data_IF_358745424207
#
_entry.id   IF_358745424207
#
_cell.length_a   1.000
_cell.length_b   1.000
_cell.length_c   1.000
_cell.angle_alpha   90.00
_cell.angle_beta   90.00
_cell.angle_gamma   90.00
#
_symmetry.space_group_name_H-M   'P 1'
#
loop_
_entity.id
_entity.type
_entity.pdbx_description
1 polymer ?
#
# COMPACT_ATOMS: atom_id res chain seq x y z
N UNK A 1 10.76 -10.99 -0.04
CA UNK A 1 10.26 -10.20 1.21
C UNK A 1 8.63 -10.32 0.97
N UNK A 2 7.98 -11.41 1.27
CA UNK A 2 6.59 -10.70 1.16
C UNK A 2 5.94 -9.81 2.18
N UNK A 3 4.41 -9.04 1.77
CA UNK A 3 4.10 -8.33 2.43
C UNK A 3 2.49 -8.09 3.08
N UNK A 4 2.15 -8.60 4.22
CA UNK A 4 0.67 -8.41 4.49
C UNK A 4 0.56 -7.20 4.14
N UNK A 5 -0.53 -6.99 3.56
CA UNK A 5 -1.31 -6.05 3.19
C UNK A 5 -2.50 -6.29 3.96
N UNK A 6 -3.11 -5.22 4.79
CA UNK A 6 -4.38 -5.22 5.62
C UNK A 6 -5.42 -4.00 5.20
N UNK A 7 -6.32 -3.99 5.13
CA UNK A 7 -7.70 -3.17 5.15
C UNK A 7 -8.63 -3.42 6.17
N UNK A 8 -8.73 -2.21 7.17
CA UNK A 8 -9.56 -2.30 8.47
C UNK A 8 -10.58 -1.69 8.20
N UNK A 9 -11.55 -1.84 8.63
CA UNK A 9 -13.07 -0.78 8.44
C UNK A 9 -13.50 -1.10 9.97
N UNK A 10 -12.41 0.31 10.69
CA UNK A 10 -12.13 0.14 12.31
C UNK A 10 -13.78 1.19 12.76
N UNK A 11 -14.52 0.61 13.70
CA UNK A 11 -15.39 1.19 14.16
C UNK A 11 -15.00 3.05 14.73
N UNK A 12 -15.68 3.73 14.20
CA UNK A 12 -15.36 5.66 14.48
C UNK A 12 -15.28 5.25 16.07
N UNK A 13 -16.18 4.78 16.97
CA UNK A 13 -15.70 5.29 18.33
C UNK A 13 -14.07 4.50 19.17
N UNK A 14 -13.37 3.95 18.16
CA UNK A 14 -12.50 2.80 18.46
C UNK A 14 -11.15 3.37 17.36
N UNK A 15 -11.07 4.38 17.31
CA UNK A 15 -9.92 4.67 16.09
C UNK A 15 -9.07 4.98 16.82
N UNK A 16 -8.50 5.85 17.92
CA UNK A 16 -7.78 6.20 18.68
C UNK A 16 -7.43 4.74 19.64
N UNK A 17 -8.08 4.17 20.00
CA UNK A 17 -7.93 2.78 20.75
C UNK A 17 -7.05 1.39 19.45
N UNK A 18 -7.33 1.67 18.29
CA UNK A 18 -7.00 1.14 17.31
C UNK A 18 -5.31 1.57 16.86
N UNK A 19 -5.37 3.14 16.46
CA UNK A 19 -4.12 3.43 16.70
C UNK A 19 -3.20 3.09 17.39
N UNK A 20 -3.60 3.19 19.28
CA UNK A 20 -2.47 3.19 20.15
C UNK A 20 -2.71 1.27 20.08
N UNK A 21 -2.66 0.38 19.87
CA UNK A 21 -2.53 -0.94 20.02
C UNK A 21 -1.68 -1.29 18.78
N UNK A 22 -1.88 -0.44 17.70
CA UNK A 22 -0.69 -0.84 16.49
C UNK A 22 0.61 0.03 17.09
N UNK A 23 0.11 1.17 17.17
CA UNK A 23 1.49 1.90 18.19
C UNK A 23 2.65 1.34 18.63
N UNK A 24 1.76 0.84 20.39
CA UNK A 24 2.42 0.97 21.33
C UNK A 24 2.47 -0.68 21.68
N UNK A 25 2.04 -1.64 20.92
CA UNK A 25 1.80 -2.66 20.93
C UNK A 25 2.00 -3.32 20.08
N UNK A 26 2.15 -3.75 18.88
CA UNK A 26 1.63 -4.04 17.77
C UNK A 26 3.48 -3.76 17.04
N UNK A 27 3.87 -2.82 16.96
CA UNK A 27 4.45 -2.01 16.66
C UNK A 27 6.09 -2.39 17.40
N UNK A 28 5.55 -2.62 18.49
CA UNK A 28 7.25 -2.59 19.26
C UNK A 28 7.54 -4.19 19.45
N UNK A 29 6.67 -5.21 19.25
CA UNK A 29 6.06 -6.66 19.56
C UNK A 29 7.18 -7.23 18.38
N UNK A 30 6.54 -6.40 16.95
CA UNK A 30 7.38 -6.94 15.77
C UNK A 30 9.18 -6.36 16.11
N UNK A 31 9.02 -5.21 16.19
CA UNK A 31 10.90 -4.82 16.54
C UNK A 31 11.61 -5.60 17.12
N UNK A 32 11.16 -6.37 18.39
CA UNK A 32 11.29 -7.19 19.32
C UNK A 32 12.42 -8.81 18.23
N UNK A 33 11.89 -8.88 17.50
CA UNK A 33 12.70 -9.79 16.33
C UNK A 33 13.55 -9.29 15.28
N UNK A 34 13.60 -9.97 14.12
CA UNK A 34 13.66 -10.25 12.95
C UNK A 34 13.38 -10.31 11.47
N UNK A 35 12.27 -11.16 11.67
CA UNK A 35 11.92 -12.17 10.77
C UNK A 35 10.40 -10.51 10.33
N UNK A 36 9.88 -10.12 11.06
CA UNK A 36 8.81 -8.59 10.30
C UNK A 36 9.14 -7.44 11.08
N UNK A 37 7.98 -6.58 10.28
CA UNK A 37 8.54 -5.26 10.88
C UNK A 37 6.94 -4.51 10.43
N UNK A 38 6.39 -3.84 10.95
CA UNK A 38 5.39 -2.66 10.66
C UNK A 38 6.15 -1.66 9.77
N UNK A 39 5.83 -1.61 8.36
CA UNK A 39 6.20 -1.11 7.54
C UNK A 39 5.15 0.42 7.35
N UNK A 40 4.18 0.27 6.99
CA UNK A 40 3.30 1.56 7.06
C UNK A 40 2.19 1.11 7.92
N UNK A 41 1.56 2.66 8.47
CA UNK A 41 -0.01 2.58 9.19
C UNK A 41 0.03 3.77 8.46
N UNK A 42 -1.43 3.56 7.75
CA UNK A 42 -1.75 4.73 6.94
C UNK A 42 -3.86 4.89 6.90
N UNK A 43 -3.78 5.85 7.17
CA UNK A 43 -5.42 6.14 6.95
C UNK A 43 -6.07 6.55 5.74
N UNK A 44 -7.47 6.13 5.27
CA UNK A 44 -7.60 6.66 4.65
C UNK A 44 -7.90 8.37 4.45
N UNK A 45 -7.48 9.12 3.12
CA UNK A 45 -7.77 10.53 3.22
C UNK A 45 -8.95 10.61 3.56
N UNK A 46 -9.17 11.64 4.21
CA UNK A 46 -10.60 12.44 4.25
C UNK A 46 -11.53 12.36 2.94
N UNK A 47 -12.76 12.01 2.84
CA UNK A 47 -13.37 12.59 1.69
C UNK A 47 -13.01 11.86 0.68
N UNK A 48 -11.81 10.32 0.74
CA UNK A 48 -11.53 9.53 -0.39
C UNK A 48 -12.23 8.82 -0.11
N UNK A 49 -13.11 8.00 0.90
CA UNK A 49 -13.91 6.87 0.58
C UNK A 49 -14.49 6.90 1.96
N UNK A 50 -14.76 5.31 2.77
CA UNK A 50 -15.16 4.70 3.89
C UNK A 50 -14.67 5.58 4.71
N UNK A 51 -15.02 6.31 6.12
CA UNK A 51 -14.41 6.90 6.92
C UNK A 51 -14.22 5.75 7.49
N UNK A 52 -12.87 5.80 8.56
CA UNK A 52 -12.25 5.05 9.69
C UNK A 52 -11.82 3.99 8.90
N UNK A 53 -11.18 4.08 7.57
CA UNK A 53 -10.49 3.06 6.88
C UNK A 53 -8.76 3.22 7.29
N UNK A 54 -8.33 2.14 8.12
CA UNK A 54 -6.79 2.19 7.77
C UNK A 54 -6.47 1.17 7.15
N UNK A 55 -5.22 1.30 6.41
CA UNK A 55 -4.49 0.41 5.60
C UNK A 55 -3.00 0.30 6.45
N UNK A 56 -3.03 -0.79 6.26
CA UNK A 56 -1.18 -1.61 7.21
C UNK A 56 -0.84 -2.44 5.64
N UNK A 57 0.80 -2.09 5.83
CA UNK A 57 1.61 -3.10 5.44
C UNK A 57 2.84 -3.28 6.56
N UNK A 58 2.80 -4.75 6.83
CA UNK A 58 3.62 -5.38 7.47
C UNK A 58 4.61 -6.46 6.34
N UNK A 59 5.63 -6.08 6.61
CA UNK A 59 6.92 -6.95 5.85
C UNK A 59 7.07 -7.71 6.66
N UNK A 60 7.55 -8.98 5.89
CA UNK A 60 8.34 -10.36 6.43
C UNK A 60 9.48 -10.76 5.83
N UNK A 61 10.16 -10.85 5.93
CA UNK A 61 11.70 -11.27 5.40
C UNK A 61 11.69 -12.36 4.31
N UNK A 62 10.94 -13.81 4.78
CA UNK A 62 10.86 -14.52 3.75
C UNK A 62 9.37 -15.23 4.16
N UNK A 63 8.90 -16.60 3.46
CA UNK A 63 7.63 -17.24 3.75
C UNK A 63 7.20 -17.96 5.17
N UNK A 64 8.60 -18.50 5.52
CA UNK A 64 9.06 -18.91 7.53
C UNK A 64 8.54 -17.72 8.27
N UNK A 65 9.16 -16.68 8.10
CA UNK A 65 8.84 -15.39 8.82
C UNK A 65 7.38 -15.03 9.15
N UNK A 66 6.67 -14.86 7.83
CA UNK A 66 5.38 -14.87 7.97
C UNK A 66 4.49 -15.93 8.33
N UNK A 67 4.73 -17.10 7.83
CA UNK A 67 3.74 -18.33 8.95
C UNK A 67 4.46 -18.07 10.89
N UNK A 68 5.63 -18.08 11.01
CA UNK A 68 5.81 -17.72 12.61
C UNK A 68 4.60 -16.18 12.59
N UNK A 69 4.88 -15.17 11.78
CA UNK A 69 3.35 -13.73 12.51
C UNK A 69 2.33 -14.19 12.26
N UNK A 70 1.90 -15.13 11.59
CA UNK A 70 0.81 -16.13 11.34
C UNK A 70 0.28 -17.05 12.79
N UNK A 71 1.03 -17.41 13.64
CA UNK A 71 1.42 -18.36 14.69
C UNK A 71 1.43 -17.28 15.93
N UNK A 72 1.92 -16.61 15.80
CA UNK A 72 2.11 -15.46 17.15
C UNK A 72 0.46 -14.95 17.11
N UNK A 73 -0.04 -14.54 16.28
CA UNK A 73 -1.19 -13.99 15.89
C UNK A 73 -2.42 -14.72 16.48
N UNK A 74 -2.27 -16.04 16.32
CA UNK A 74 -3.16 -17.19 16.16
C UNK A 74 -3.26 -17.68 17.68
N UNK A 75 -2.38 -18.21 18.26
CA UNK A 75 -2.07 -19.01 19.27
C UNK A 75 -0.59 -18.53 19.96
N UNK A 76 0.20 -17.34 19.36
CA UNK A 76 0.90 -17.23 20.44
C UNK A 76 0.68 -15.87 21.36
N UNK A 77 2.06 -15.07 21.14
CA UNK A 77 2.14 -13.83 22.33
C UNK A 77 1.47 -12.40 21.88
N UNK A 78 0.99 -12.37 20.21
CA UNK A 78 -0.19 -11.72 19.55
C UNK A 78 -1.64 -11.63 19.52
N UNK A 79 -1.73 -12.83 20.17
CA UNK A 79 -2.99 -13.26 20.19
C UNK A 79 -4.21 -12.54 20.97
N UNK A 80 -3.91 -11.96 22.34
CA UNK A 80 -4.87 -11.11 22.90
C UNK A 80 -4.76 -9.93 22.17
N UNK A 81 -3.90 -9.40 21.71
CA UNK A 81 -3.83 -8.00 20.78
C UNK A 81 -4.73 -8.17 19.43
N UNK A 82 -4.35 -9.64 18.88
CA UNK A 82 -5.55 -9.37 17.60
C UNK A 82 -7.08 -10.20 17.84
N UNK A 83 -7.41 -10.63 19.12
CA UNK A 83 -8.70 -10.34 19.65
C UNK A 83 -9.14 -8.95 19.94
N UNK A 84 -8.20 -8.48 20.42
CA UNK A 84 -9.02 -7.18 20.81
C UNK A 84 -8.89 -6.21 19.70
N UNK A 85 -8.31 -6.02 19.13
CA UNK A 85 -8.18 -5.15 17.47
C UNK A 85 -9.01 -5.88 16.98
N UNK A 86 -9.75 -7.07 16.66
CA UNK A 86 -10.54 -7.48 16.10
C UNK A 86 -12.63 -7.21 16.73
N UNK A 87 -12.45 -6.46 18.17
CA UNK A 87 -13.46 -6.40 18.30
C UNK A 87 -13.53 -4.65 18.65
N UNK A 88 -12.56 -4.10 17.60
CA UNK A 88 -12.36 -2.55 17.30
C UNK A 88 -12.96 -2.43 15.77
N UNK A 89 -12.93 -3.39 14.95
CA UNK A 89 -13.74 -3.15 13.52
C UNK A 89 -14.53 -4.01 13.35
N UNK A 90 -15.03 -3.28 12.34
CA UNK A 90 -16.32 -4.04 11.52
C UNK A 90 -15.95 -4.99 10.37
N UNK A 91 -14.84 -5.25 10.09
CA UNK A 91 -13.92 -5.72 8.83
C UNK A 91 -12.84 -5.84 8.31
N UNK A 92 -12.24 -7.07 8.03
CA UNK A 92 -10.81 -6.70 7.62
C UNK A 92 -10.68 -7.44 6.54
N UNK A 93 -9.98 -7.11 5.18
CA UNK A 93 -9.44 -7.82 4.39
C UNK A 93 -8.17 -7.98 4.13
N UNK A 94 -7.43 -9.06 3.94
CA UNK A 94 -5.94 -8.78 3.85
C UNK A 94 -5.53 -9.70 2.51
N UNK A 95 -4.23 -9.42 2.11
CA UNK A 95 -3.42 -9.75 0.77
C UNK A 95 -1.83 -9.93 1.31
N UNK A 96 -1.02 -11.07 0.90
CA UNK A 96 -0.05 -11.42 0.78
C UNK A 96 0.29 -10.89 -0.63
N UNK A 97 1.31 -9.74 -0.41
CA UNK A 97 2.09 -9.36 -1.45
C UNK A 97 3.19 -9.74 -2.22
N UNK A 98 3.85 -9.62 -3.15
CA UNK A 98 5.37 -9.67 -3.70
C UNK A 98 5.40 -8.39 -4.58
N UNK A 99 6.77 -7.97 -4.43
CA UNK A 99 7.22 -7.06 -5.20
C UNK A 99 7.12 -7.27 -7.27
N UNK A 100 7.15 -6.92 -8.22
CA UNK A 100 6.95 -7.22 -9.24
C UNK A 100 8.37 -7.11 -9.82
N UNK A 101 8.99 -7.21 -10.56
CA UNK A 101 10.40 -7.66 -11.33
C UNK A 101 11.05 -6.05 -11.12
N UNK A 102 10.44 -5.38 -11.78
CA UNK A 102 10.38 -3.48 -12.26
C UNK A 102 9.93 -2.14 -11.15
N UNK A 103 9.90 -3.34 -10.03
CA UNK A 103 9.35 -2.49 -8.76
C UNK A 103 10.49 -1.99 -8.38
N UNK A 104 10.26 -0.66 -7.95
CA UNK A 104 11.53 0.15 -7.40
C UNK A 104 11.61 -0.15 -5.53
N UNK A 105 10.61 -0.87 -5.01
CA UNK A 105 10.90 -1.63 -4.23
C UNK A 105 10.99 -2.53 -4.17
N UNK A 106 12.13 -3.54 -4.29
CA UNK A 106 12.04 -5.42 -3.93
C UNK A 106 12.80 -5.55 -2.56
N UNK A 107 12.56 -4.99 -1.81
CA UNK A 107 12.34 -5.21 -0.10
C UNK A 107 13.27 -4.07 0.33
N UNK A 108 13.39 -4.10 1.91
CA UNK A 108 14.06 -3.57 2.68
C UNK A 108 14.93 -4.45 3.70
N UNK A 109 15.94 -3.69 4.39
CA UNK A 109 16.66 -4.41 5.20
C UNK A 109 15.41 -4.06 6.46
N UNK A 110 14.79 -4.77 7.45
CA UNK A 110 14.14 -4.94 8.49
C UNK A 110 14.38 -4.37 9.43
N UNK A 111 15.84 -4.29 9.70
CA UNK A 111 16.81 -4.06 10.49
C UNK A 111 16.71 -2.38 10.58
N UNK A 112 16.18 -1.71 9.76
CA UNK A 112 16.50 -0.27 9.45
C UNK A 112 15.56 0.18 9.45
N UNK A 113 13.94 -0.52 9.82
CA UNK A 113 12.69 -0.27 10.04
C UNK A 113 12.67 0.40 11.37
N UNK A 114 12.01 1.64 11.59
CA UNK A 114 11.93 2.16 12.90
C UNK A 114 11.03 0.94 13.44
N UNK A 115 11.39 0.52 14.60
CA UNK A 115 10.50 -0.43 16.04
C UNK A 115 9.60 0.89 16.90
N UNK A 116 9.66 2.20 16.81
CA UNK A 116 8.98 2.97 17.79
C UNK A 116 8.42 4.04 16.89
N UNK A 117 7.28 4.56 17.61
CA UNK A 117 6.20 5.15 16.68
C UNK A 117 6.82 6.50 16.71
N UNK A 118 8.17 7.24 16.21
CA UNK A 118 8.56 8.52 16.20
C UNK A 118 7.61 9.53 15.59
N UNK A 119 7.26 10.44 15.88
CA UNK A 119 6.32 11.57 15.12
C UNK A 119 7.31 12.26 14.12
N UNK A 120 6.70 12.50 12.89
CA UNK A 120 7.03 13.15 11.53
C UNK A 120 6.18 13.67 11.05
N UNK A 121 6.40 14.29 9.93
CA UNK A 121 5.15 15.21 9.00
C UNK A 121 4.60 13.57 8.51
N UNK A 122 3.72 13.99 8.20
CA UNK A 122 2.38 13.37 7.51
C UNK A 122 2.46 12.94 5.89
N UNK A 123 3.02 12.24 5.13
CA UNK A 123 2.68 11.63 3.70
C UNK A 123 1.88 11.36 3.19
N UNK A 124 1.70 11.73 1.87
CA UNK A 124 0.08 11.23 1.04
C UNK A 124 0.14 10.08 0.49
N UNK A 125 -0.15 9.07 -0.17
CA UNK A 125 -0.18 8.23 -0.30
C UNK A 125 -0.96 7.79 -1.94
N UNK A 126 -0.75 7.22 -2.91
CA UNK A 126 -2.28 7.05 -4.00
C UNK A 126 -1.97 5.12 -3.76
N UNK A 127 -3.08 3.85 -3.53
CA UNK A 127 -2.80 3.16 -3.90
C UNK A 127 -3.63 2.64 -5.08
N UNK A 128 -3.52 2.32 -5.96
CA UNK A 128 -3.60 1.76 -7.48
C UNK A 128 -4.19 0.32 -6.59
N UNK A 129 -5.05 0.08 -7.28
CA UNK A 129 -5.41 -1.40 -7.67
C UNK A 129 -6.10 -1.85 -9.46
N UNK A 130 -5.08 -2.13 -9.21
CA UNK A 130 -5.12 -2.64 -11.29
C UNK A 130 -5.73 -4.23 -11.64
N UNK A 131 -7.07 -4.18 -12.56
CA UNK A 131 -7.58 -5.61 -12.73
C UNK A 131 -7.06 -5.96 -14.02
N UNK A 132 -6.10 -6.19 -14.28
CA UNK A 132 -5.32 -7.45 -16.20
C UNK A 132 -6.60 -8.05 -16.26
N UNK A 133 -6.73 -7.80 -18.08
CA UNK A 133 -8.02 -8.72 -18.51
C UNK A 133 -7.45 -10.39 -17.95
N UNK A 134 -8.45 -11.06 -18.02
CA UNK A 134 -7.99 -12.78 -17.57
C UNK A 134 -6.84 -13.56 -18.97
N UNK A 135 -6.05 -13.65 -18.14
CA UNK A 135 -4.47 -13.94 -19.04
C UNK A 135 -3.53 -12.67 -19.16
N UNK A 136 -3.89 -11.86 -18.84
CA UNK A 136 -3.18 -11.03 -19.46
C UNK A 136 -2.16 -10.34 -18.54
N UNK A 137 -2.50 -11.07 -17.15
CA UNK A 137 -0.99 -10.56 -16.23
C UNK A 137 0.03 -9.67 -16.94
N UNK A 138 0.88 -11.09 -17.42
CA UNK A 138 2.06 -10.41 -18.03
C UNK A 138 2.51 -9.69 -19.28
N UNK A 139 1.29 -9.52 -19.95
CA UNK A 139 1.52 -8.36 -20.61
C UNK A 139 1.18 -7.05 -19.95
N UNK A 140 0.14 -7.02 -19.19
CA UNK A 140 0.14 -5.84 -18.04
C UNK A 140 1.64 -5.72 -17.71
N UNK A 141 2.11 -6.11 -16.76
CA UNK A 141 3.73 -6.29 -16.36
C UNK A 141 4.42 -5.59 -16.68
N UNK A 142 4.60 -6.02 -18.23
CA UNK A 142 5.47 -6.07 -19.53
C UNK A 142 5.36 -4.30 -19.94
N UNK A 143 3.93 -4.21 -20.18
CA UNK A 143 3.42 -2.64 -20.84
C UNK A 143 3.63 -1.60 -19.37
N UNK A 144 3.32 -2.21 -18.38
CA UNK A 144 3.79 -1.10 -16.90
C UNK A 144 4.72 -1.14 -16.71
N UNK A 145 5.61 -1.54 -16.83
CA UNK A 145 7.17 -1.84 -16.39
C UNK A 145 7.93 -0.97 -17.68
N UNK A 146 7.13 -1.17 -18.98
CA UNK A 146 8.03 -0.05 -19.89
C UNK A 146 8.01 1.36 -20.23
N UNK A 147 6.50 1.25 -19.82
CA UNK A 147 5.56 2.72 -20.28
C UNK A 147 5.38 3.56 -18.73
N UNK A 148 4.49 2.94 -18.37
CA UNK A 148 4.10 3.47 -16.58
C UNK A 148 5.54 3.70 -15.46
N UNK A 149 6.48 2.82 -15.24
CA UNK A 149 7.53 3.29 -14.89
C UNK A 149 8.28 4.04 -15.20
N UNK A 150 8.53 4.14 -16.83
CA UNK A 150 9.37 4.81 -16.97
C UNK A 150 8.77 6.36 -17.44
N UNK A 151 7.57 6.62 -17.60
CA UNK A 151 7.04 7.96 -17.60
C UNK A 151 7.40 8.26 -16.14
N UNK A 152 6.85 7.95 -15.32
CA UNK A 152 6.86 8.39 -13.66
C UNK A 152 8.51 8.86 -13.54
N UNK A 153 9.51 8.05 -13.81
CA UNK A 153 11.03 7.84 -13.30
C UNK A 153 11.03 9.02 -14.37
N UNK A 154 10.86 9.48 -15.72
CA UNK A 154 11.34 10.58 -16.70
C UNK A 154 10.46 12.09 -15.38
N UNK A 155 9.11 11.98 -15.15
CA UNK A 155 8.71 13.18 -14.28
C UNK A 155 9.43 13.40 -13.04
N UNK A 156 9.37 12.46 -12.35
CA UNK A 156 10.52 12.25 -11.18
C UNK A 156 11.73 13.22 -11.60
N UNK A 157 12.86 12.96 -12.30
CA UNK A 157 13.79 13.34 -13.32
C UNK A 157 13.65 15.04 -13.47
N UNK A 158 12.59 15.63 -13.74
CA UNK A 158 12.27 16.67 -14.03
C UNK A 158 11.61 17.34 -13.07
N UNK A 159 10.79 17.02 -12.27
CA UNK A 159 10.67 17.90 -10.90
C UNK A 159 9.30 18.32 -11.34
N UNK A 160 8.40 17.30 -12.17
CA UNK A 160 7.07 18.16 -12.39
C UNK A 160 6.30 16.64 -12.25
N UNK A 161 6.55 15.24 -11.56
CA UNK A 161 5.66 14.86 -10.96
C UNK A 161 4.51 15.16 -10.15
N UNK A 162 3.69 14.18 -10.24
CA UNK A 162 2.17 14.57 -9.26
C UNK A 162 2.66 13.26 -7.99
N UNK A 163 3.44 12.26 -8.53
CA UNK A 163 3.37 11.02 -8.16
C UNK A 163 4.74 10.23 -8.09
N UNK A 164 5.27 9.84 -7.31
CA UNK A 164 6.42 9.03 -7.47
C UNK A 164 5.91 7.60 -7.06
N UNK A 165 6.75 6.43 -8.01
CA UNK A 165 6.37 5.02 -7.77
C UNK A 165 7.39 4.65 -6.93
N UNK A 166 6.99 4.65 -5.89
CA UNK A 166 7.16 4.02 -4.75
C UNK A 166 7.77 2.31 -4.74
N UNK A 167 6.60 1.41 -4.93
CA UNK A 167 6.63 0.10 -5.69
C UNK A 167 5.54 -0.78 -6.44
N UNK A 168 5.67 -1.44 -6.79
CA UNK A 168 4.52 -2.13 -7.64
C UNK A 168 4.35 -3.39 -6.95
N UNK A 169 3.13 -4.14 -7.01
CA UNK A 169 3.20 -5.67 -5.97
C UNK A 169 2.25 -6.29 -6.85
N UNK A 170 1.89 -7.40 -6.84
CA UNK A 170 1.41 -8.78 -7.26
C UNK A 170 0.85 -9.39 -6.14
N UNK A 171 -0.52 -9.93 -5.82
CA UNK A 171 -0.82 -10.89 -4.80
C UNK A 171 -0.51 -12.21 -4.97
N UNK A 172 0.19 -12.90 -4.09
CA UNK A 172 0.90 -14.31 -4.18
C UNK A 172 -0.77 -14.63 -3.14
N UNK A 173 -1.51 -14.28 -2.45
CA UNK A 173 -2.55 -14.68 -1.88
C UNK A 173 -3.45 -13.60 -1.26
N UNK A 174 -4.76 -14.01 -1.38
CA UNK A 174 -5.86 -13.09 -1.03
C UNK A 174 -6.61 -12.34 -2.34
N UNK A 175 -6.13 -12.40 -3.47
CA UNK A 175 -6.90 -11.60 -4.51
C UNK A 175 -8.71 -11.63 -4.38
N UNK A 176 -9.22 -10.23 -4.37
CA UNK A 176 -10.55 -10.14 -4.41
C UNK A 176 -10.80 -10.45 -6.01
N UNK A 177 -10.28 -10.44 -6.83
CA UNK A 177 -10.66 -10.90 -8.48
C UNK A 177 -9.23 -11.98 -8.54
N UNK A 178 -9.67 -12.33 -9.99
CA UNK A 178 -8.68 -13.66 -10.39
C UNK A 178 -7.16 -12.68 -10.87
N UNK A 179 -7.19 -11.47 -11.07
CA UNK A 179 -5.64 -10.91 -11.28
C UNK A 179 -5.69 -9.79 -10.73
N UNK A 180 -4.79 -9.17 -9.90
CA UNK A 180 -4.55 -7.27 -9.75
C UNK A 180 -2.99 -7.61 -9.80
N UNK A 181 -3.21 -6.22 -9.19
CA UNK A 181 -1.61 -5.13 -9.53
C UNK A 181 -1.52 -3.89 -8.45
N UNK A 182 -1.27 -4.00 -7.71
CA UNK A 182 -1.04 -2.81 -6.42
C UNK A 182 0.24 -1.63 -7.21
N UNK A 183 -0.37 -0.73 -7.54
CA UNK A 183 0.66 0.67 -7.07
C UNK A 183 0.76 0.91 -6.47
N UNK A 184 2.04 1.26 -5.24
CA UNK A 184 2.13 1.83 -4.55
C UNK A 184 2.79 3.15 -4.89
N UNK A 185 2.20 4.35 -4.89
CA UNK A 185 2.48 6.04 -5.13
C UNK A 185 2.81 6.71 -4.51
N UNK A 186 3.84 7.35 -4.13
CA UNK A 186 4.21 9.26 -2.88
C UNK A 186 3.16 9.86 -4.02
N UNK A 187 2.38 11.10 -3.09
CA UNK A 187 1.68 12.12 -4.12
C UNK A 187 3.08 13.54 -3.52
N UNK A 188 3.64 13.60 -4.02
CA UNK A 188 4.91 14.58 -3.95
C UNK A 188 4.58 16.51 -4.36
N UNK A 189 3.48 16.32 -5.25
CA UNK A 189 2.80 17.40 -5.63
C UNK A 189 1.55 17.23 -5.10
N UNK A 190 0.83 18.03 -4.12
CA UNK A 190 -0.42 18.46 -3.66
C UNK A 190 -1.46 19.41 -4.44
N UNK A 191 -0.91 20.30 -4.80
CA UNK A 191 -1.26 21.12 -5.68
C UNK A 191 -2.04 20.86 -6.95
N UNK A 192 -1.04 20.22 -7.66
CA UNK A 192 -0.89 19.25 -8.87
C UNK A 192 -1.86 18.12 -8.31
N UNK A 193 -2.03 17.48 -8.21
CA UNK A 193 -3.45 16.53 -7.14
C UNK A 193 -4.63 17.27 -7.32
N UNK A 194 -4.79 17.94 -6.67
CA UNK A 194 -6.11 19.02 -6.40
C UNK A 194 -6.44 19.26 -7.74
N UNK A 195 -5.60 19.68 -8.69
CA UNK A 195 -5.88 19.74 -10.03
C UNK A 195 -6.27 19.31 -11.04
N UNK A 196 -5.66 17.92 -10.89
CA UNK A 196 -6.37 16.85 -11.60
C UNK A 196 -7.54 16.40 -10.77
N UNK A 197 -8.19 16.30 -9.98
CA UNK A 197 -8.93 15.86 -8.60
C UNK A 197 -10.52 16.84 -9.16
N UNK A 198 -10.15 18.06 -9.66
CA UNK A 198 -10.95 19.04 -10.11
C UNK A 198 -11.38 19.59 -11.50
N UNK A 199 -10.20 19.03 -12.28
CA UNK A 199 -10.58 19.02 -14.00
C UNK A 199 -10.36 17.76 -14.79
N UNK A 200 -10.94 17.50 -15.89
CA UNK A 200 -10.47 16.78 -16.69
C UNK A 200 -8.94 16.60 -17.23
N UNK A 201 -8.72 15.20 -17.51
CA UNK A 201 -7.15 15.11 -18.13
C UNK A 201 -7.01 15.88 -19.64
N UNK A 202 -6.12 16.30 -19.49
CA UNK A 202 -5.78 17.09 -20.67
C UNK A 202 -5.54 16.21 -21.63
N UNK A 203 -6.45 16.28 -23.46
CA UNK A 203 -6.15 15.62 -24.22
C UNK A 203 -4.82 14.81 -24.44
N UNK A 204 -3.87 15.36 -24.59
CA UNK A 204 -2.51 14.67 -24.79
C UNK A 204 -1.91 13.94 -23.26
N UNK A 205 -2.51 13.97 -21.84
CA UNK A 205 -2.28 12.48 -21.23
C UNK A 205 -3.13 11.44 -21.37
N UNK A 206 -4.31 11.56 -22.61
CA UNK A 206 -4.99 10.36 -22.72
C UNK A 206 -4.73 10.08 -24.31
N UNK A 207 -3.72 10.66 -24.98
CA UNK A 207 -3.22 10.39 -26.24
C UNK A 207 -2.56 8.91 -26.13
N UNK A 208 -2.40 8.58 -27.91
CA UNK A 208 -1.65 7.15 -28.03
C UNK A 208 -0.40 7.29 -27.79
N UNK A 209 0.20 6.27 -27.00
CA UNK A 209 1.69 6.52 -26.33
C UNK A 209 1.73 6.80 -25.12
N UNK A 210 0.28 6.88 -24.28
CA UNK A 210 0.76 7.79 -23.02
C UNK A 210 -0.31 6.49 -22.12
N UNK A 211 0.38 6.07 -20.88
CA UNK A 211 -0.23 5.31 -19.90
C UNK A 211 -1.62 5.15 -19.73
N UNK A 212 -2.31 5.94 -20.13
CA UNK A 212 -3.86 6.53 -19.72
C UNK A 212 -4.68 5.70 -20.83
N UNK A 213 -4.05 5.84 -22.02
CA UNK A 213 -4.49 5.57 -23.54
C UNK A 213 -3.62 3.89 -23.06
N UNK A 214 -2.86 3.70 -23.29
CA UNK A 214 -2.42 2.37 -24.04
C UNK A 214 -2.31 1.15 -23.02
N UNK A 215 -2.90 1.27 -21.71
CA UNK A 215 -3.15 0.79 -20.89
C UNK A 215 -4.20 0.26 -20.96
N UNK A 216 -5.67 0.76 -21.72
CA UNK A 216 -6.54 -0.06 -21.89
C UNK A 216 -6.37 -1.49 -23.14
N UNK A 217 -5.62 -1.45 -23.71
CA UNK A 217 -5.41 -2.55 -24.28
C UNK A 217 -4.90 -4.20 -23.37
N UNK A 218 -4.34 -3.45 -22.08
CA UNK A 218 -4.24 -4.67 -20.90
C UNK A 218 -5.28 -4.67 -19.63
N UNK A 219 -5.98 -3.67 -19.80
CA UNK A 219 -7.19 -3.38 -18.73
C UNK A 219 -8.05 -2.20 -18.68
N UNK A 220 -8.98 -2.39 -18.49
CA UNK A 220 -10.12 -1.27 -18.46
C UNK A 220 -10.63 -0.71 -17.31
N UNK A 221 -10.13 -1.55 -15.82
CA UNK A 221 -10.86 -1.21 -15.00
C UNK A 221 -9.69 -0.64 -13.63
N UNK A 222 -9.53 0.06 -12.81
CA UNK A 222 -8.88 0.25 -11.64
C UNK A 222 -9.24 1.17 -10.30
N UNK A 223 -8.76 1.17 -9.64
CA UNK A 223 -9.46 1.89 -7.87
C UNK A 223 -8.40 2.24 -7.82
N UNK A 224 -8.58 3.47 -7.29
CA UNK A 224 -7.51 4.19 -6.31
C UNK A 224 -7.96 5.03 -5.08
N UNK A 225 -7.02 4.57 -4.07
CA UNK A 225 -7.26 5.10 -2.87
C UNK A 225 -6.23 6.34 -2.22
N UNK A 226 -6.42 7.33 -2.19
CA UNK A 226 -5.63 8.25 -1.37
C UNK A 226 -5.69 7.95 0.34
N UNK A 227 -4.56 7.70 0.88
CA UNK A 227 -3.96 7.36 1.94
C UNK A 227 -2.83 8.25 2.26
N UNK A 228 -3.78 8.73 3.72
CA UNK A 228 -2.40 9.53 4.82
C UNK A 228 -1.97 8.65 5.80
N UNK A 229 -0.19 8.98 5.97
CA UNK A 229 0.33 8.13 6.94
C UNK A 229 0.04 8.86 8.31
N UNK A 230 0.25 7.98 8.78
CA UNK A 230 -0.03 8.22 10.93
C UNK A 230 1.51 9.24 11.11
N UNK A 231 1.24 10.22 11.64
CA UNK A 231 2.66 11.08 11.97
C UNK A 231 3.78 9.81 12.60
N UNK A 232 3.77 8.59 12.82
CA UNK A 232 3.97 7.83 13.78
C UNK A 232 4.43 6.48 13.08
N UNK A 233 4.18 6.51 11.51
CA UNK A 233 4.32 5.19 10.69
C UNK A 233 5.91 4.99 10.83
N UNK A 234 6.25 4.00 10.37
CA UNK A 234 7.62 3.41 10.09
C UNK A 234 8.19 4.28 8.90
N UNK A 235 7.94 3.83 7.80
CA UNK A 235 7.59 4.71 6.61
C UNK A 235 7.00 5.54 6.17
N UNK A 236 7.27 6.68 5.57
CA UNK A 236 6.36 7.62 5.45
C UNK A 236 7.17 8.38 4.48
#
# INVERSE_FOLDING_TARGET
>A
MLLLHEVHRVAGAHEDAFDAAYREEYLPALGAGDGARLLWYLRLAHGSGAAYTVVTFTGCRDAAAWADLAERVRGGDLTAWSERVDGMRHGHAAKVLTPVAWSPFQGIDLAEVPASGEEHEVSLFMEDTAWPFAGGLGAYLQKAGTLYSSQLAEQKESGRGIIELEAAYQPVFGSHRTTEVVLWQRIVNHQALLYLLAHDLPPKATAPGTWMHDALEVRDQWESRILRSASWSPLY
#
